data_IF_294668492586
#
_entry.id   IF_294668492586
#
_cell.length_a   1.000
_cell.length_b   1.000
_cell.length_c   1.000
_cell.angle_alpha   90.00
_cell.angle_beta   90.00
_cell.angle_gamma   90.00
#
_symmetry.space_group_name_H-M   'P 1'
#
loop_
_entity.id
_entity.type
_entity.pdbx_description
1 polymer ?
#
# COMPACT_ATOMS: atom_id res chain seq x y z
N UNK A 1 63.83 -18.25 -4.91
CA UNK A 1 63.11 -20.35 -4.71
C UNK A 1 62.45 -20.61 -5.21
N UNK A 2 62.48 -21.77 -5.48
CA UNK A 2 61.42 -22.44 -6.52
C UNK A 2 60.13 -23.10 -5.42
N UNK A 3 60.64 -23.02 -4.48
CA UNK A 3 59.11 -22.67 -3.29
C UNK A 3 58.50 -21.52 -2.85
N UNK A 4 58.91 -20.12 -3.39
CA UNK A 4 57.93 -19.28 -3.33
C UNK A 4 57.55 -19.37 -4.56
N UNK A 5 57.86 -19.51 -5.32
CA UNK A 5 56.58 -20.02 -7.28
C UNK A 5 55.47 -20.34 -6.77
N UNK A 6 56.04 -21.62 -6.30
CA UNK A 6 55.03 -22.71 -5.89
C UNK A 6 54.22 -21.91 -5.21
N UNK A 7 54.59 -21.36 -4.18
CA UNK A 7 53.50 -21.08 -2.67
C UNK A 7 52.72 -19.84 -3.71
N UNK A 8 53.53 -19.06 -4.75
CA UNK A 8 52.85 -17.85 -5.09
C UNK A 8 51.44 -18.54 -6.22
N UNK A 9 52.05 -19.94 -7.03
CA UNK A 9 50.59 -20.57 -7.93
C UNK A 9 49.29 -21.02 -6.82
N UNK A 10 50.19 -21.72 -5.34
CA UNK A 10 49.02 -22.23 -4.91
C UNK A 10 47.81 -21.04 -4.16
N UNK A 11 48.45 -19.64 -3.62
CA UNK A 11 48.04 -18.47 -3.70
C UNK A 11 46.82 -18.29 -4.29
N UNK A 12 47.49 -17.73 -5.58
CA UNK A 12 46.59 -17.57 -6.97
C UNK A 12 45.48 -18.56 -7.30
N UNK A 13 45.80 -20.01 -6.98
CA UNK A 13 44.55 -20.98 -7.08
C UNK A 13 43.76 -20.45 -5.84
N UNK A 14 43.87 -20.20 -4.79
CA UNK A 14 43.14 -20.00 -3.95
C UNK A 14 42.23 -18.83 -3.75
N UNK A 15 43.13 -17.59 -4.23
CA UNK A 15 42.24 -16.31 -5.13
C UNK A 15 41.63 -16.64 -6.24
N UNK A 16 41.75 -17.30 -6.89
CA UNK A 16 41.18 -17.61 -8.28
C UNK A 16 39.35 -18.50 -7.81
N UNK A 17 39.57 -19.06 -6.24
CA UNK A 17 38.40 -20.16 -6.20
C UNK A 17 37.72 -19.04 -5.18
N UNK A 18 38.43 -18.24 -4.27
CA UNK A 18 37.56 -16.99 -3.84
C UNK A 18 36.52 -16.37 -5.10
N UNK A 19 37.21 -15.85 -5.72
CA UNK A 19 36.69 -14.68 -6.77
C UNK A 19 35.47 -15.56 -7.60
N UNK A 20 35.59 -16.73 -7.56
CA UNK A 20 34.64 -17.66 -8.37
C UNK A 20 33.26 -17.93 -7.33
N UNK A 21 33.57 -17.92 -5.98
CA UNK A 21 32.70 -18.64 -4.93
C UNK A 21 31.85 -17.15 -4.74
N UNK A 22 32.75 -15.66 -4.77
CA UNK A 22 31.85 -14.44 -4.68
C UNK A 22 30.69 -14.03 -6.01
N UNK A 23 31.73 -14.46 -7.27
CA UNK A 23 30.74 -14.51 -8.12
C UNK A 23 29.43 -15.14 -8.36
N UNK A 24 29.50 -16.66 -8.05
CA UNK A 24 28.39 -17.40 -7.60
C UNK A 24 27.51 -16.67 -6.26
N UNK A 25 28.08 -16.30 -5.63
CA UNK A 25 27.13 -15.57 -4.62
C UNK A 25 25.95 -14.59 -5.07
N UNK A 26 27.24 -13.65 -6.15
CA UNK A 26 26.59 -12.47 -6.80
C UNK A 26 25.52 -12.52 -7.97
N UNK A 27 25.50 -14.26 -8.34
CA UNK A 27 24.60 -14.57 -9.03
C UNK A 27 22.95 -14.67 -8.14
N UNK A 28 23.41 -15.49 -7.06
CA UNK A 28 22.34 -15.98 -6.19
C UNK A 28 21.26 -14.19 -5.51
N UNK A 29 22.41 -13.67 -5.71
CA UNK A 29 22.06 -11.93 -4.84
C UNK A 29 20.97 -11.32 -5.86
N UNK A 30 21.72 -11.47 -7.64
CA UNK A 30 20.67 -11.18 -8.46
C UNK A 30 19.31 -11.45 -8.70
N UNK A 31 19.39 -13.19 -8.81
CA UNK A 31 18.14 -13.72 -8.46
C UNK A 31 17.21 -13.27 -6.93
N UNK A 32 17.48 -12.85 -6.57
CA UNK A 32 16.92 -12.54 -5.07
C UNK A 32 16.22 -11.24 -5.38
N UNK A 33 16.72 -10.19 -6.14
CA UNK A 33 16.98 -8.85 -6.44
C UNK A 33 15.71 -9.29 -7.36
N UNK A 34 15.36 -9.57 -8.11
CA UNK A 34 14.99 -9.84 -9.44
C UNK A 34 13.68 -10.33 -8.54
N UNK A 35 13.26 -11.55 -7.81
CA UNK A 35 12.17 -11.92 -7.18
C UNK A 35 11.84 -10.65 -6.46
N UNK A 36 12.30 -9.94 -5.96
CA UNK A 36 12.40 -8.53 -4.93
C UNK A 36 11.03 -7.53 -5.70
N UNK A 37 12.11 -7.62 -6.99
CA UNK A 37 11.29 -6.21 -7.77
C UNK A 37 9.86 -6.83 -8.32
N UNK A 38 9.82 -8.20 -8.60
CA UNK A 38 8.64 -9.07 -8.74
C UNK A 38 7.62 -8.96 -7.66
N UNK A 39 7.78 -8.81 -6.44
CA UNK A 39 6.92 -8.82 -5.08
C UNK A 39 6.41 -7.27 -5.20
N UNK A 40 7.36 -6.37 -5.01
CA UNK A 40 7.34 -4.76 -5.47
C UNK A 40 6.39 -4.47 -5.88
N UNK A 41 6.24 -4.83 -7.52
CA UNK A 41 5.06 -4.48 -8.69
C UNK A 41 3.94 -5.16 -8.02
N UNK A 42 4.01 -6.27 -7.80
CA UNK A 42 2.49 -7.18 -7.44
C UNK A 42 1.79 -6.62 -6.20
N UNK A 43 2.79 -5.26 -5.45
CA UNK A 43 2.29 -5.13 -4.16
C UNK A 43 2.00 -3.45 -4.70
N UNK A 44 2.52 -2.76 -5.35
CA UNK A 44 1.81 -1.92 -6.18
C UNK A 44 0.24 -1.94 -7.08
N UNK A 45 0.55 -3.22 -7.92
CA UNK A 45 -0.49 -3.33 -8.15
C UNK A 45 -2.29 -3.71 -7.34
N UNK A 46 -1.58 -4.45 -6.45
CA UNK A 46 -2.62 -4.28 -5.44
C UNK A 46 -2.99 -3.52 -4.16
N UNK A 47 -2.32 -2.60 -4.26
CA UNK A 47 -2.23 -0.78 -3.70
C UNK A 47 -3.24 -0.27 -4.96
N UNK A 48 -3.01 -0.10 -6.30
CA UNK A 48 -4.09 0.55 -6.55
C UNK A 48 -5.49 0.12 -7.05
N UNK A 49 -5.79 -1.08 -6.72
CA UNK A 49 -7.18 -1.89 -6.57
C UNK A 49 -7.74 -1.50 -5.27
N UNK A 50 -6.65 -1.20 -3.72
CA UNK A 50 -7.21 -0.79 -2.93
C UNK A 50 -7.22 0.66 -3.14
N UNK A 51 -6.76 1.18 -3.80
CA UNK A 51 -7.34 2.63 -4.13
C UNK A 51 -8.61 3.30 -4.63
N UNK A 52 -8.71 1.70 -5.71
CA UNK A 52 -10.28 2.21 -6.57
C UNK A 52 -11.14 1.78 -5.26
N UNK A 53 -11.20 0.97 -4.88
CA UNK A 53 -11.94 0.75 -3.80
C UNK A 53 -12.40 1.61 -2.68
N UNK A 54 -11.17 2.50 -2.34
CA UNK A 54 -11.26 2.95 -1.19
C UNK A 54 -11.69 4.79 -1.56
N UNK A 55 -11.85 4.69 -3.01
CA UNK A 55 -12.59 6.25 -3.44
C UNK A 55 -13.84 5.78 -3.74
N UNK A 56 -14.35 4.38 -4.00
CA UNK A 56 -15.77 3.98 -3.88
C UNK A 56 -16.30 4.23 -2.60
N UNK A 57 -15.86 3.47 -1.42
CA UNK A 57 -16.18 3.96 -0.22
C UNK A 57 -16.61 5.40 -0.20
N UNK A 58 -15.57 6.52 -0.18
CA UNK A 58 -15.57 8.08 -0.21
C UNK A 58 -17.38 8.25 -1.09
N UNK A 59 -17.08 7.98 -2.34
CA UNK A 59 -18.33 7.93 -2.89
C UNK A 59 -19.60 7.68 -2.56
N UNK A 60 -19.22 6.57 -1.65
CA UNK A 60 -20.88 5.85 -0.89
C UNK A 60 -21.23 6.43 0.23
N UNK A 61 -19.55 6.82 1.36
CA UNK A 61 -19.87 7.78 2.26
C UNK A 61 -20.67 9.44 1.94
N UNK A 62 -20.31 10.13 0.66
CA UNK A 62 -20.87 11.00 0.33
C UNK A 62 -22.11 10.87 0.12
N UNK A 63 -22.87 10.09 -0.93
CA UNK A 63 -24.29 10.16 -1.23
C UNK A 63 -24.81 9.49 -0.14
N UNK A 64 -24.26 8.99 1.26
CA UNK A 64 -25.05 8.62 2.44
C UNK A 64 -25.41 9.95 3.09
N UNK A 65 -24.48 11.01 3.24
CA UNK A 65 -24.06 11.86 3.90
C UNK A 65 -25.28 12.92 3.11
N UNK A 66 -25.49 13.03 1.94
CA UNK A 66 -26.92 13.75 1.29
C UNK A 66 -28.18 13.21 1.52
N UNK A 67 -28.25 11.83 1.65
CA UNK A 67 -29.52 11.04 2.11
C UNK A 67 -29.42 11.81 3.41
N UNK A 68 -28.78 11.69 3.87
CA UNK A 68 -29.17 11.59 5.90
C UNK A 68 -29.35 13.39 6.00
N UNK A 69 -29.05 14.22 5.12
CA UNK A 69 -29.45 15.55 5.05
C UNK A 69 -30.59 15.51 4.36
N UNK A 70 -31.08 14.97 3.46
CA UNK A 70 -32.16 15.51 2.63
C UNK A 70 -33.60 14.37 3.81
N UNK A 71 -33.01 13.63 4.80
CA UNK A 71 -33.76 13.15 5.71
C UNK A 71 -34.14 13.63 7.25
N UNK A 72 -33.32 14.66 7.28
CA UNK A 72 -33.38 15.81 8.45
C UNK A 72 -33.64 16.94 7.86
N UNK A 73 -33.79 17.24 6.52
CA UNK A 73 -34.79 18.17 5.92
C UNK A 73 -36.35 17.59 6.23
N UNK A 74 -36.99 16.48 5.55
CA UNK A 74 -38.01 15.62 5.45
C UNK A 74 -38.70 15.53 7.18
N UNK A 75 -37.89 15.29 8.17
CA UNK A 75 -38.10 15.39 9.47
C UNK A 75 -38.18 16.22 9.86
N UNK A 76 -37.97 17.88 9.73
CA UNK A 76 -38.03 18.95 10.52
C UNK A 76 -39.27 19.55 9.43
N UNK A 77 -39.64 19.08 8.40
CA UNK A 77 -41.07 19.74 7.73
C UNK A 77 -42.27 18.62 8.12
N UNK A 78 -41.98 17.32 9.03
CA UNK A 78 -43.02 16.61 9.49
C UNK A 78 -42.98 17.33 11.19
N UNK A 79 -42.52 18.46 11.45
CA UNK A 79 -42.84 18.77 12.78
C UNK A 79 -42.49 17.80 14.01
N UNK A 80 -43.48 17.74 14.63
CA UNK A 80 -43.10 16.64 16.09
C UNK A 80 -43.59 15.34 15.61
N UNK A 81 -44.19 15.14 14.46
CA UNK A 81 -43.74 13.72 13.71
C UNK A 81 -42.75 13.07 13.50
N UNK A 82 -41.91 14.03 13.01
CA UNK A 82 -40.59 13.53 12.46
C UNK A 82 -39.38 13.66 13.28
N UNK A 83 -39.29 14.15 14.84
CA UNK A 83 -38.67 14.17 15.73
C UNK A 83 -37.63 12.98 15.85
N UNK A 84 -37.96 11.71 15.91
CA UNK A 84 -37.64 10.55 16.03
C UNK A 84 -36.87 10.45 14.69
N UNK A 85 -37.09 10.91 13.68
CA UNK A 85 -36.54 10.57 12.14
C UNK A 85 -35.50 11.58 11.86
N UNK A 86 -35.32 13.00 12.47
CA UNK A 86 -34.44 13.55 13.21
C UNK A 86 -33.30 13.65 13.42
N UNK A 87 -33.37 12.41 14.79
CA UNK A 87 -31.93 11.82 15.33
C UNK A 87 -31.41 10.81 14.45
N UNK A 88 -32.10 10.17 14.12
CA UNK A 88 -31.86 8.96 13.13
C UNK A 88 -30.83 9.65 11.82
N UNK A 89 -31.69 10.68 11.33
CA UNK A 89 -30.93 11.59 10.29
C UNK A 89 -29.30 11.73 10.91
N UNK A 90 -29.29 12.48 11.70
CA UNK A 90 -28.22 12.87 12.53
C UNK A 90 -27.09 12.04 12.96
N UNK A 91 -27.82 10.98 12.91
CA UNK A 91 -26.63 10.03 13.47
C UNK A 91 -25.83 9.31 12.32
N UNK A 92 -26.75 8.74 11.19
CA UNK A 92 -26.39 8.78 10.00
C UNK A 92 -25.25 9.46 9.15
N UNK A 93 -25.93 10.60 9.49
CA UNK A 93 -24.97 11.70 8.45
C UNK A 93 -23.46 11.84 9.31
N UNK A 94 -23.73 11.74 10.96
CA UNK A 94 -21.97 11.49 11.58
C UNK A 94 -21.72 10.44 11.38
N UNK A 95 -22.02 9.67 11.15
CA UNK A 95 -21.34 8.27 10.46
C UNK A 95 -20.94 8.45 9.05
N UNK A 96 -21.64 8.95 8.57
CA UNK A 96 -21.04 9.42 6.91
C UNK A 96 -19.81 9.89 7.03
N UNK A 97 -19.53 11.03 7.76
CA UNK A 97 -18.47 12.33 7.64
C UNK A 97 -17.22 11.32 8.41
N UNK A 98 -17.24 10.64 9.61
CA UNK A 98 -16.61 9.98 9.96
C UNK A 98 -16.12 8.85 8.74
N UNK A 99 -16.74 8.25 8.37
CA UNK A 99 -16.29 6.70 7.12
C UNK A 99 -15.65 7.86 6.26
N UNK A 100 -16.02 8.94 5.50
CA UNK A 100 -15.17 9.88 4.69
C UNK A 100 -13.89 9.87 5.17
N UNK A 101 -14.10 10.52 6.61
CA UNK A 101 -12.52 11.04 6.96
C UNK A 101 -11.57 9.81 7.20
N UNK A 102 -12.33 8.28 7.68
CA UNK A 102 -11.39 7.36 7.28
C UNK A 102 -11.00 7.03 6.13
N UNK A 103 -11.40 7.03 5.23
CA UNK A 103 -11.13 6.79 3.86
C UNK A 103 -10.07 7.68 3.09
N UNK A 104 -10.32 9.27 3.35
CA UNK A 104 -9.18 9.85 3.25
C UNK A 104 -7.68 9.44 3.84
N UNK A 105 -7.96 9.26 5.05
CA UNK A 105 -6.64 8.41 5.72
C UNK A 105 -6.25 7.31 5.34
N UNK A 106 -6.76 6.44 4.55
CA UNK A 106 -6.76 5.24 3.88
C UNK A 106 -5.95 5.09 2.37
N UNK A 107 -6.53 6.63 2.11
CA UNK A 107 -6.02 6.61 0.62
C UNK A 107 -4.60 7.61 0.34
N UNK A 108 -4.41 8.07 1.74
CA UNK A 108 -3.30 8.81 1.62
C UNK A 108 -2.11 8.04 1.87
N UNK A 109 -2.28 6.61 2.78
CA UNK A 109 -1.24 5.53 3.18
C UNK A 109 -1.52 4.75 1.62
N UNK A 110 -1.86 4.35 1.02
CA UNK A 110 -2.24 3.36 -0.06
C UNK A 110 -1.45 4.62 -1.22
N UNK A 111 -1.63 6.04 -1.47
CA UNK A 111 -0.56 6.55 -2.18
C UNK A 111 0.78 6.93 -1.33
N UNK A 112 1.05 6.25 -0.30
CA UNK A 112 2.47 6.36 0.22
C UNK A 112 3.03 5.02 -0.50
N UNK A 113 2.24 3.95 0.19
CA UNK A 113 2.75 2.83 -0.83
C UNK A 113 2.89 2.61 -2.45
N UNK A 114 1.89 3.00 -2.88
CA UNK A 114 2.17 3.38 -4.49
C UNK A 114 3.49 4.09 -4.65
N UNK A 115 3.70 5.12 -4.37
CA UNK A 115 5.26 5.65 -4.03
C UNK A 115 6.64 5.10 -3.91
N UNK A 116 6.33 4.57 -2.66
CA UNK A 116 7.41 3.53 -2.80
C UNK A 116 7.91 2.73 -3.23
N UNK A 117 6.76 1.81 -3.88
CA UNK A 117 6.98 0.64 -4.20
C UNK A 117 7.43 1.88 -5.97
N UNK A 118 6.82 2.31 -6.51
CA UNK A 118 7.34 2.64 -7.83
C UNK A 118 8.91 3.47 -7.81
N UNK A 119 9.50 3.95 -6.46
CA UNK A 119 10.69 4.30 -7.00
C UNK A 119 11.58 2.78 -6.36
N UNK A 120 10.91 1.46 -5.75
CA UNK A 120 11.70 0.54 -5.59
C UNK A 120 12.17 -0.32 -6.82
N UNK A 121 11.61 0.24 -7.93
CA UNK A 121 11.43 -0.77 -8.93
C UNK A 121 12.44 0.16 -10.32
#
# INVERSE_FOLDING_TARGET
SAEVAEKSVEIAHEGGNRVRRTIQGMDVIREHIQETSKRIKRLGESSQEIGDIVALINDIADQTNILALNAAIQASAAGEAGRGFAVVADEVQRLAERSGNATKRIEALVKTIQTDTNEAI
#
